data_IF_528326428428
#
_entry.id   IF_528326428428
#
_cell.length_a   1.000
_cell.length_b   1.000
_cell.length_c   1.000
_cell.angle_alpha   90.00
_cell.angle_beta   90.00
_cell.angle_gamma   90.00
#
_symmetry.space_group_name_H-M   'P 1'
#
loop_
_entity.id
_entity.type
_entity.pdbx_description
1 polymer ?
#
# COMPACT_ATOMS: atom_id res chain seq x y z
N UNK A 1 11.63 -17.20 -33.46
CA UNK A 1 10.23 -16.49 -32.82
C UNK A 1 10.87 -16.50 -31.70
N UNK A 2 10.62 -15.36 -30.44
CA UNK A 2 11.01 -14.99 -29.33
C UNK A 2 9.58 -15.56 -28.68
N UNK A 3 10.18 -16.67 -27.52
CA UNK A 3 8.87 -17.13 -26.38
C UNK A 3 9.04 -16.02 -25.48
N UNK A 4 8.89 -15.28 -25.11
CA UNK A 4 8.22 -14.34 -24.79
C UNK A 4 7.05 -15.01 -23.37
N UNK A 5 6.28 -15.47 -23.84
CA UNK A 5 5.17 -15.72 -23.45
C UNK A 5 5.24 -16.71 -21.95
N UNK A 6 6.33 -17.58 -21.77
CA UNK A 6 6.09 -19.21 -21.01
C UNK A 6 7.10 -18.85 -19.88
N UNK A 7 7.83 -18.03 -19.40
CA UNK A 7 9.05 -17.81 -18.36
C UNK A 7 7.96 -17.42 -17.51
N UNK A 8 6.70 -16.97 -17.13
CA UNK A 8 6.16 -16.44 -15.93
C UNK A 8 5.35 -17.15 -15.37
N UNK A 9 4.89 -18.75 -15.44
CA UNK A 9 3.83 -19.42 -15.44
C UNK A 9 4.37 -20.74 -14.99
N UNK A 10 4.72 -20.50 -14.18
CA UNK A 10 5.24 -21.91 -13.50
C UNK A 10 4.22 -22.91 -13.29
N UNK A 11 4.17 -24.29 -13.63
CA UNK A 11 2.46 -25.18 -13.14
C UNK A 11 2.79 -25.09 -12.05
N UNK A 12 1.38 -24.82 -11.07
CA UNK A 12 1.67 -24.84 -9.55
C UNK A 12 1.21 -23.44 -9.07
N UNK A 13 1.50 -22.15 -9.90
CA UNK A 13 1.69 -21.09 -9.41
C UNK A 13 0.17 -20.85 -9.33
N UNK A 14 -0.19 -19.56 -8.29
CA UNK A 14 -1.64 -19.81 -8.14
C UNK A 14 -1.85 -18.00 -9.48
N UNK A 15 -2.62 -18.70 -10.12
CA UNK A 15 -2.99 -17.27 -10.76
C UNK A 15 -3.82 -16.22 -9.83
N UNK A 16 -3.14 -15.18 -9.67
CA UNK A 16 -4.00 -14.24 -8.90
C UNK A 16 -4.45 -13.22 -10.00
N UNK A 17 -5.96 -12.48 -9.66
CA UNK A 17 -7.02 -12.27 -11.24
C UNK A 17 -6.61 -11.02 -11.62
N UNK A 18 -5.73 -10.40 -10.09
CA UNK A 18 -5.14 -8.92 -10.03
C UNK A 18 -3.99 -8.95 -11.48
N UNK A 19 -3.24 -10.01 -11.30
CA UNK A 19 -2.22 -9.63 -12.18
C UNK A 19 -2.17 -9.89 -13.80
N UNK A 20 -3.22 -10.48 -14.24
CA UNK A 20 -3.76 -10.49 -15.38
C UNK A 20 -4.14 -9.41 -16.61
N UNK A 21 -4.72 -8.11 -15.58
CA UNK A 21 -5.11 -6.85 -16.07
C UNK A 21 -3.84 -5.77 -16.00
N UNK A 22 -3.77 -5.47 -17.18
CA UNK A 22 -2.56 -3.94 -17.11
C UNK A 22 -3.22 -3.08 -16.63
N UNK A 23 -2.56 -2.46 -15.54
CA UNK A 23 -3.27 -1.13 -14.79
C UNK A 23 -2.65 -0.08 -15.15
N UNK A 24 -1.74 0.08 -15.88
CA UNK A 24 -0.91 1.18 -17.00
C UNK A 24 -1.45 1.49 -18.43
N UNK A 25 -2.39 2.12 -18.87
CA UNK A 25 -1.97 2.41 -20.12
C UNK A 25 -1.08 2.72 -21.01
N UNK A 26 -0.32 3.99 -20.02
CA UNK A 26 0.94 3.99 -20.73
C UNK A 26 2.21 4.56 -19.66
N UNK A 27 3.02 4.11 -19.94
CA UNK A 27 4.41 4.81 -18.95
C UNK A 27 5.23 5.23 -19.58
N UNK A 28 5.21 6.97 -19.53
CA UNK A 28 6.55 7.69 -20.00
C UNK A 28 7.92 8.09 -19.23
N UNK A 29 7.92 7.56 -17.71
CA UNK A 29 8.81 7.67 -17.13
C UNK A 29 8.73 6.55 -15.83
N UNK A 30 9.42 5.95 -15.74
CA UNK A 30 10.09 4.79 -14.73
C UNK A 30 11.43 4.43 -14.72
N UNK A 31 11.64 4.82 -13.10
CA UNK A 31 12.70 4.29 -12.39
C UNK A 31 12.67 2.48 -11.88
N UNK A 32 13.63 2.00 -12.70
CA UNK A 32 13.45 0.11 -12.94
C UNK A 32 13.80 0.02 -11.53
N UNK A 33 15.32 0.63 -11.02
CA UNK A 33 15.62 0.12 -9.94
C UNK A 33 15.35 1.27 -8.66
N UNK A 34 13.83 1.72 -8.65
CA UNK A 34 13.55 2.74 -8.15
C UNK A 34 13.63 2.48 -6.58
N UNK A 35 14.06 1.39 -5.75
CA UNK A 35 14.68 1.58 -4.78
C UNK A 35 14.10 0.07 -3.72
N UNK A 36 15.54 0.01 -2.66
CA UNK A 36 14.98 -1.07 -1.92
C UNK A 36 14.13 -0.83 -1.03
N UNK A 37 13.43 -1.91 -0.39
CA UNK A 37 11.96 -1.61 0.98
C UNK A 37 12.72 -2.27 1.71
N UNK A 38 12.73 -2.89 3.20
CA UNK A 38 12.63 -3.28 4.05
C UNK A 38 11.54 -4.20 4.04
N UNK A 39 11.72 -5.78 3.96
CA UNK A 39 10.45 -6.79 3.91
C UNK A 39 10.42 -7.53 5.34
N UNK A 40 10.93 -6.51 6.18
CA UNK A 40 10.25 -6.96 7.93
C UNK A 40 8.59 -6.46 8.34
N UNK A 41 8.05 -8.02 8.45
CA UNK A 41 6.84 -7.94 8.76
C UNK A 41 5.92 -8.33 7.72
N UNK A 42 7.11 -9.00 6.50
CA UNK A 42 6.41 -9.67 5.06
C UNK A 42 6.19 -10.94 5.07
N UNK A 43 5.57 -12.19 5.07
CA UNK A 43 5.70 -13.51 4.88
C UNK A 43 6.16 -13.85 3.60
N UNK A 44 6.76 -15.07 3.26
CA UNK A 44 6.73 -15.79 1.77
C UNK A 44 5.75 -15.81 1.66
N UNK A 45 5.46 -15.36 0.00
CA UNK A 45 4.10 -15.80 -0.62
C UNK A 45 3.34 -14.48 -0.56
N UNK A 46 3.37 -13.08 0.23
CA UNK A 46 2.47 -12.13 0.33
C UNK A 46 3.22 -11.11 -0.93
N UNK A 47 1.80 -10.55 -1.42
CA UNK A 47 1.53 -10.14 -2.68
C UNK A 47 1.55 -8.67 -2.25
N UNK A 48 2.43 -7.64 -2.89
CA UNK A 48 2.11 -6.53 -2.48
C UNK A 48 1.76 -5.85 -3.87
N UNK A 49 0.71 -5.51 -3.80
CA UNK A 49 -0.22 -5.01 -4.99
C UNK A 49 0.42 -4.08 -6.18
N UNK A 50 0.46 -3.82 -7.24
CA UNK A 50 0.35 -2.64 -8.02
C UNK A 50 0.26 -1.32 -7.97
N UNK A 51 0.59 -0.35 -8.54
CA UNK A 51 -0.04 1.19 -7.95
C UNK A 51 0.20 1.41 -6.56
N UNK A 52 0.81 1.13 -5.66
CA UNK A 52 0.93 1.01 -4.41
C UNK A 52 1.82 2.67 -4.59
N UNK A 53 1.44 3.76 -3.78
CA UNK A 53 2.42 5.26 -3.56
C UNK A 53 3.66 4.99 -3.29
N UNK A 54 4.76 5.49 -3.53
CA UNK A 54 5.91 5.00 -2.95
C UNK A 54 6.76 6.65 -3.01
N UNK A 55 7.53 6.31 -2.02
CA UNK A 55 8.76 7.14 -1.70
C UNK A 55 9.82 6.88 -1.68
N UNK A 56 11.03 7.34 -2.61
CA UNK A 56 12.06 7.03 -2.99
C UNK A 56 13.42 8.39 -2.43
N UNK A 57 13.97 7.33 -1.57
CA UNK A 57 14.67 7.71 -1.07
C UNK A 57 15.96 8.61 -1.96
N UNK A 58 16.62 9.61 -1.22
CA UNK A 58 17.66 10.59 -2.27
C UNK A 58 18.67 9.50 -2.64
N UNK A 59 19.20 9.77 -3.74
CA UNK A 59 20.20 8.82 -4.55
C UNK A 59 19.70 7.52 -4.66
N UNK A 60 18.26 7.01 -4.95
CA UNK A 60 17.91 5.72 -5.73
C UNK A 60 18.39 4.63 -4.81
N UNK A 61 18.49 5.10 -3.24
CA UNK A 61 19.19 3.74 -2.66
C UNK A 61 17.77 3.13 -1.88
N UNK A 62 17.10 3.57 -1.37
CA UNK A 62 15.69 3.21 -0.03
C UNK A 62 14.35 3.75 -1.13
N UNK A 63 13.13 3.10 -1.27
CA UNK A 63 11.95 2.88 -1.41
C UNK A 63 10.82 2.69 -0.16
N UNK A 64 10.25 3.58 0.14
CA UNK A 64 9.18 3.25 1.39
C UNK A 64 7.96 3.18 0.79
N UNK A 65 7.46 2.39 0.79
CA UNK A 65 5.92 1.79 0.45
C UNK A 65 4.93 2.73 1.66
N UNK A 66 3.94 3.36 0.58
CA UNK A 66 2.82 4.13 1.94
C UNK A 66 1.81 2.94 1.23
N UNK A 67 1.45 2.27 2.80
CA UNK A 67 0.40 1.55 2.63
C UNK A 67 -1.12 2.28 3.29
N UNK A 68 -1.92 1.49 2.62
CA UNK A 68 -3.56 2.14 2.87
C UNK A 68 -4.39 1.16 3.34
N UNK A 69 -5.09 1.81 4.47
CA UNK A 69 -5.82 1.14 5.11
C UNK A 69 -7.62 1.26 5.27
N UNK A 70 -8.57 0.07 4.81
CA UNK A 70 -9.47 0.97 4.97
C UNK A 70 -10.08 0.37 5.86
N UNK A 71 -10.89 1.52 6.37
CA UNK A 71 -11.69 1.25 7.96
C UNK A 71 -13.14 0.17 7.36
N UNK A 72 -13.11 -0.65 8.64
CA UNK A 72 -14.26 -2.21 8.21
C UNK A 72 -15.53 -1.09 9.52
N UNK A 73 -16.94 -0.75 9.12
CA UNK A 73 -17.44 -0.50 10.04
C UNK A 73 -16.95 0.64 10.30
N UNK A 74 -18.37 1.51 10.78
CA UNK A 74 -18.17 2.71 11.87
C UNK A 74 -17.41 2.82 13.26
N UNK A 75 -16.27 3.46 13.21
CA UNK A 75 -15.90 4.06 14.37
C UNK A 75 -16.29 5.09 15.49
N UNK A 76 -17.04 4.75 15.99
CA UNK A 76 -17.57 5.97 16.99
C UNK A 76 -16.20 6.59 17.90
N UNK A 77 -15.94 7.56 18.30
CA UNK A 77 -15.28 8.33 19.25
C UNK A 77 -14.70 7.64 20.36
N UNK A 78 -15.71 6.96 20.95
CA UNK A 78 -15.79 6.22 22.47
C UNK A 78 -15.10 4.27 21.81
N UNK A 79 -15.62 4.34 20.32
CA UNK A 79 -14.69 2.70 20.14
C UNK A 79 -13.69 2.35 20.47
N UNK A 80 -14.04 1.33 21.17
CA UNK A 80 -12.03 0.60 21.65
C UNK A 80 -11.77 -0.49 21.04
N UNK A 81 -12.31 -0.22 19.45
CA UNK A 81 -12.01 -1.54 18.34
C UNK A 81 -11.83 -0.69 17.06
N UNK A 82 -10.93 -1.35 16.75
CA UNK A 82 -10.76 -0.70 14.58
C UNK A 82 -10.18 -1.64 14.42
N UNK A 83 -11.23 -2.11 12.87
CA UNK A 83 -10.96 -3.14 12.19
C UNK A 83 -10.55 -2.63 10.91
N UNK A 84 -9.34 -2.36 9.87
CA UNK A 84 -8.92 -2.27 8.96
C UNK A 84 -8.57 -3.31 8.28
N UNK A 85 -8.78 -2.93 7.13
CA UNK A 85 -8.44 -3.79 5.67
C UNK A 85 -7.25 -3.51 4.87
N UNK A 86 -6.73 -4.09 4.17
CA UNK A 86 -5.38 -3.50 3.97
C UNK A 86 -5.73 -3.82 2.28
N UNK A 87 -5.59 -2.58 1.55
CA UNK A 87 -5.74 -2.30 0.39
C UNK A 87 -4.66 -2.99 -0.59
N UNK A 88 -3.60 -2.99 0.02
CA UNK A 88 -2.15 -2.95 -0.82
C UNK A 88 -1.35 -3.93 -0.80
N UNK A 89 -2.13 -5.08 0.00
CA UNK A 89 -1.16 -6.37 0.37
C UNK A 89 -0.15 -6.05 1.67
N UNK A 90 -0.27 -4.73 2.45
CA UNK A 90 0.88 -4.61 3.28
C UNK A 90 0.00 -4.59 4.50
N UNK A 91 0.22 -5.55 5.59
CA UNK A 91 -0.21 -5.67 6.66
C UNK A 91 0.34 -4.59 7.72
N UNK A 92 -1.26 -4.74 8.58
CA UNK A 92 -0.62 -3.36 9.50
C UNK A 92 -0.02 -3.95 10.24
N UNK A 93 1.28 -3.49 10.91
CA UNK A 93 1.96 -3.97 12.01
C UNK A 93 1.54 -3.19 13.47
N UNK A 94 2.10 -3.49 14.71
CA UNK A 94 2.36 -2.41 15.56
C UNK A 94 3.52 -1.77 15.15
N UNK A 95 3.30 -0.30 16.13
CA UNK A 95 3.87 0.57 16.21
C UNK A 95 4.00 1.67 14.72
N UNK A 96 3.13 0.57 13.68
CA UNK A 96 3.10 1.79 12.56
C UNK A 96 1.84 2.71 13.08
N UNK A 97 2.01 4.16 12.63
CA UNK A 97 1.31 5.49 12.90
C UNK A 97 0.60 5.64 11.80
N UNK A 98 -0.77 5.86 12.39
CA UNK A 98 -1.88 6.13 10.97
C UNK A 98 -2.86 6.66 11.13
N UNK A 99 -3.32 7.67 9.83
CA UNK A 99 -4.72 8.61 10.53
C UNK A 99 -5.32 9.22 9.85
N UNK A 100 -6.39 9.48 9.23
CA UNK A 100 -6.77 10.12 7.96
C UNK A 100 -6.62 11.24 7.83
N UNK A 101 -5.92 11.32 6.71
CA UNK A 101 -5.78 12.67 6.00
C UNK A 101 -6.89 13.50 5.52
N UNK A 102 -6.39 15.18 5.68
CA UNK A 102 -7.68 15.87 4.68
C UNK A 102 -6.90 15.77 3.27
N UNK A 103 -7.19 16.81 2.11
CA UNK A 103 -6.76 17.17 1.37
C UNK A 103 -5.53 17.81 1.06
N UNK A 104 -4.86 18.25 2.30
CA UNK A 104 -3.50 18.72 2.55
C UNK A 104 -2.72 18.07 2.58
N UNK A 105 -2.86 16.48 3.18
CA UNK A 105 -2.09 15.16 3.84
C UNK A 105 -2.17 15.29 5.24
N UNK A 106 -2.93 16.35 5.86
CA UNK A 106 -2.50 16.32 7.19
C UNK A 106 -3.52 15.77 7.91
N UNK A 107 -3.14 14.58 8.89
CA UNK A 107 -4.18 14.21 10.05
C UNK A 107 -3.86 14.98 11.44
N UNK A 108 -5.76 15.03 12.02
CA UNK A 108 -6.19 15.59 12.67
C UNK A 108 -5.82 14.71 14.10
N UNK A 109 -5.92 13.16 13.86
CA UNK A 109 -5.74 12.80 14.50
C UNK A 109 -4.54 11.28 13.66
N UNK A 110 -3.99 11.33 15.08
CA UNK A 110 -2.62 9.87 14.39
C UNK A 110 -2.16 9.26 15.45
N UNK A 111 -2.22 7.80 15.32
CA UNK A 111 -1.85 7.09 16.76
C UNK A 111 -0.78 5.70 15.85
N UNK A 112 0.05 5.23 17.04
CA UNK A 112 0.58 4.05 16.65
C UNK A 112 -0.29 2.94 17.11
N UNK A 113 -0.37 2.16 15.50
CA UNK A 113 -1.54 0.69 16.10
C UNK A 113 -1.02 -0.12 17.47
N UNK A 114 -1.93 -0.60 17.66
CA UNK A 114 -1.19 -1.97 19.19
C UNK A 114 -0.96 -3.28 18.08
N UNK A 115 -0.77 -3.87 19.27
CA UNK A 115 -0.53 -5.56 18.59
C UNK A 115 -2.24 -5.71 18.14
N UNK A 116 -2.13 -6.05 16.63
CA UNK A 116 -3.69 -6.30 15.99
C UNK A 116 -3.77 -7.86 15.86
N UNK A 117 -5.07 -8.55 15.79
CA UNK A 117 -5.20 -10.11 15.45
C UNK A 117 -6.00 -10.02 14.18
N UNK A 118 -5.02 -11.23 13.08
CA UNK A 118 -5.60 -10.87 11.84
C UNK A 118 -6.87 -11.95 12.16
N UNK A 119 -8.19 -11.65 11.40
CA UNK A 119 -9.35 -12.23 11.64
C UNK A 119 -9.64 -12.98 10.41
N UNK A 120 -9.98 -14.95 10.75
CA UNK A 120 -10.52 -15.89 9.96
C UNK A 120 -11.62 -15.91 9.32
N UNK A 121 -11.89 -16.72 8.71
CA UNK A 121 -13.75 -16.94 8.08
C UNK A 121 -13.95 -15.84 7.27
N UNK A 122 -15.04 -15.50 7.32
CA UNK A 122 -15.70 -14.59 6.42
C UNK A 122 -14.57 -12.57 6.48
N UNK A 123 -14.41 -12.77 7.24
CA UNK A 123 -13.47 -11.50 7.80
C UNK A 123 -11.94 -11.76 7.66
N UNK A 124 -11.50 -13.00 7.05
CA UNK A 124 -10.72 -12.95 6.31
C UNK A 124 -9.43 -11.92 5.73
N UNK A 125 -8.29 -11.64 5.83
CA UNK A 125 -8.03 -10.49 4.88
C UNK A 125 -8.14 -9.18 5.87
N UNK A 126 -8.70 -9.36 7.17
CA UNK A 126 -9.20 -7.72 8.09
C UNK A 126 -8.20 -8.22 9.25
N UNK A 127 -7.77 -7.20 10.07
CA UNK A 127 -6.74 -6.69 11.48
C UNK A 127 -7.86 -6.41 12.39
N UNK A 128 -8.34 -6.49 13.69
CA UNK A 128 -8.87 -5.78 14.42
C UNK A 128 -7.72 -5.40 15.69
N UNK A 129 -7.84 -3.98 15.91
CA UNK A 129 -7.08 -3.83 17.05
C UNK A 129 -8.07 -3.29 18.42
N UNK A 130 -7.18 -3.64 19.65
CA UNK A 130 -7.96 -2.56 20.39
C UNK A 130 -7.60 -1.18 20.88
N UNK A 131 -8.24 -0.53 20.74
CA UNK A 131 -7.58 1.28 21.22
C UNK A 131 -8.02 1.31 22.04
N UNK A 132 -7.41 2.83 22.49
CA UNK A 132 -8.37 3.39 23.56
C UNK A 132 -9.18 4.68 23.02
N UNK A 133 -10.58 4.92 23.39
CA UNK A 133 -11.04 5.89 22.97
C UNK A 133 -10.79 6.75 22.64
N UNK A 134 -11.25 7.73 21.85
CA UNK A 134 -11.31 8.47 20.74
C UNK A 134 -9.89 8.80 20.75
N UNK A 135 -9.31 7.69 20.00
CA UNK A 135 -7.21 7.79 19.69
C UNK A 135 -7.59 8.19 18.18
N UNK A 136 -8.44 8.21 17.51
CA UNK A 136 -8.28 7.91 15.91
C UNK A 136 -10.21 9.23 15.86
N UNK A 137 -10.74 9.42 16.85
CA UNK A 137 -11.58 9.89 16.31
C UNK A 137 -13.16 9.06 15.95
N UNK A 138 -13.76 9.46 15.61
CA UNK A 138 -14.85 9.46 14.52
C UNK A 138 -14.39 8.90 13.46
N UNK A 139 -14.53 7.68 12.75
CA UNK A 139 -14.47 7.22 11.66
C UNK A 139 -15.69 6.67 10.91
N UNK A 140 -16.13 6.76 9.52
CA UNK A 140 -17.18 6.16 8.74
C UNK A 140 -16.06 4.91 8.13
N UNK A 141 -17.38 3.90 8.09
CA UNK A 141 -17.13 2.53 7.26
C UNK A 141 -16.71 3.18 5.56
N UNK A 142 -15.31 3.02 5.50
CA UNK A 142 -14.60 2.89 3.69
C UNK A 142 -13.52 4.54 3.92
N UNK A 143 -13.26 4.68 5.35
CA UNK A 143 -12.82 5.31 5.40
C UNK A 143 -11.25 5.22 5.51
N UNK A 144 -9.85 5.65 4.86
CA UNK A 144 -8.78 5.61 4.03
C UNK A 144 -7.69 6.19 5.27
N UNK A 145 -7.15 5.16 6.21
CA UNK A 145 -5.82 5.40 7.02
C UNK A 145 -4.92 5.42 6.10
N UNK A 146 -3.80 6.28 6.21
CA UNK A 146 -2.57 6.13 5.89
C UNK A 146 -1.23 6.55 6.93
N UNK A 147 -0.29 5.66 6.28
CA UNK A 147 1.08 5.93 7.44
C UNK A 147 1.24 7.79 7.32
N UNK A 148 1.44 7.93 9.19
CA UNK A 148 1.95 9.73 9.18
C UNK A 148 2.98 9.35 10.10
N UNK A 149 3.76 10.64 9.32
CA UNK A 149 4.96 11.14 9.92
C UNK A 149 4.52 12.10 11.10
N UNK A 150 5.18 11.97 12.17
CA UNK A 150 4.73 13.34 13.02
C UNK A 150 6.56 13.92 12.97
N UNK A 151 6.15 15.04 13.12
CA UNK A 151 7.02 16.15 13.32
C UNK A 151 6.59 17.38 14.37
N UNK A 152 6.68 16.65 16.05
CA UNK A 152 6.56 18.04 16.88
C UNK A 152 5.15 18.01 16.95
N UNK A 153 4.22 18.57 16.87
CA UNK A 153 2.76 18.54 17.10
C UNK A 153 2.00 18.50 15.90
N UNK A 154 2.73 18.42 14.14
CA UNK A 154 2.23 18.42 13.14
C UNK A 154 2.24 16.48 12.69
N UNK A 155 1.56 16.72 12.01
CA UNK A 155 1.15 15.16 11.63
C UNK A 155 0.60 15.31 10.23
N UNK A 156 1.56 14.77 9.65
CA UNK A 156 1.32 14.69 8.27
C UNK A 156 1.75 13.34 7.43
N UNK A 157 1.23 13.26 6.49
CA UNK A 157 1.60 11.76 5.28
C UNK A 157 2.58 12.23 4.78
N UNK A 158 3.32 11.25 3.86
CA UNK A 158 4.32 11.36 3.40
C UNK A 158 4.04 11.92 1.54
N UNK A 159 4.88 12.58 1.18
CA UNK A 159 4.25 13.12 -0.38
C UNK A 159 4.83 11.39 -1.21
N UNK A 160 3.89 11.40 -2.02
CA UNK A 160 4.60 10.17 -2.90
C UNK A 160 5.39 11.04 -4.36
N UNK A 161 6.69 9.96 -4.70
CA UNK A 161 7.21 10.48 -5.67
C UNK A 161 6.51 9.96 -6.95
N UNK A 162 6.06 8.33 -6.93
CA UNK A 162 5.44 7.80 -8.08
C UNK A 162 4.31 6.57 -7.49
N UNK A 163 4.14 5.58 -8.53
CA UNK A 163 3.46 4.36 -7.89
C UNK A 163 3.96 3.31 -8.26
N UNK A 164 3.95 1.98 -7.64
CA UNK A 164 4.47 0.81 -8.03
C UNK A 164 4.29 0.25 -9.50
N UNK A 165 5.01 -0.13 -10.16
CA UNK A 165 4.84 -0.70 -11.56
C UNK A 165 4.23 -1.67 -11.65
N UNK A 166 4.72 -2.98 -10.95
CA UNK A 166 4.26 -4.35 -10.97
C UNK A 166 3.94 -4.89 -9.44
N UNK A 167 3.12 -5.62 -9.41
CA UNK A 167 3.21 -6.26 -7.75
C UNK A 167 4.26 -6.70 -7.84
N UNK A 168 4.94 -7.08 -6.35
CA UNK A 168 6.09 -7.53 -5.56
C UNK A 168 5.43 -8.74 -4.96
N UNK A 169 5.99 -10.03 -5.27
CA UNK A 169 5.75 -11.12 -5.21
C UNK A 169 6.85 -11.12 -4.27
N UNK A 170 6.60 -11.15 -2.59
CA UNK A 170 7.66 -11.97 -1.57
C UNK A 170 8.31 -13.40 -1.76
N UNK A 171 8.83 -13.21 -2.58
CA UNK A 171 9.28 -14.93 -2.67
C UNK A 171 10.50 -15.06 -2.08
N UNK A 172 10.93 -15.97 -0.99
CA UNK A 172 12.49 -16.13 -0.28
C UNK A 172 13.02 -16.72 -1.85
N UNK A 173 13.73 -15.90 -2.12
CA UNK A 173 14.76 -16.25 -3.47
C UNK A 173 15.24 -17.90 -3.43
N UNK A 174 15.15 -18.53 -4.47
CA UNK A 174 14.97 -19.92 -4.49
C UNK A 174 16.88 -20.23 -4.81
N UNK A 175 17.48 -18.96 -4.20
CA UNK A 175 19.24 -19.09 -4.11
C UNK A 175 19.67 -18.86 -2.51
N UNK A 176 18.06 -18.63 -1.52
CA UNK A 176 19.19 -18.07 -0.36
C UNK A 176 18.35 -18.76 0.58
N UNK A 177 19.22 -19.71 1.53
CA UNK A 177 18.70 -20.36 2.32
C UNK A 177 18.69 -19.49 3.50
N UNK A 178 18.59 -18.01 3.62
CA UNK A 178 18.21 -17.00 4.14
C UNK A 178 16.89 -16.52 3.80
N UNK A 179 16.13 -15.54 5.10
CA UNK A 179 14.35 -14.89 5.31
C UNK A 179 15.20 -13.44 4.40
N UNK A 180 15.37 -13.37 3.15
CA UNK A 180 15.44 -11.77 2.20
C UNK A 180 15.13 -11.01 3.19
N UNK A 181 15.90 -10.07 3.49
CA UNK A 181 15.84 -8.60 4.33
C UNK A 181 15.19 -7.38 3.51
N UNK A 182 15.36 -7.56 2.26
CA UNK A 182 14.86 -6.14 1.14
C UNK A 182 14.07 -6.83 -0.03
N UNK A 183 13.51 -5.95 -0.41
CA UNK A 183 12.18 -6.20 -1.84
C UNK A 183 12.96 -5.09 -2.56
N UNK A 184 13.05 -4.99 -3.81
CA UNK A 184 12.80 -4.12 -4.78
C UNK A 184 11.52 -3.77 -5.30
N UNK A 185 11.53 -2.23 -5.85
CA UNK A 185 10.26 -1.61 -6.22
C UNK A 185 10.68 -1.00 -7.13
N UNK A 186 9.87 -1.17 -8.93
CA UNK A 186 10.24 -0.23 -9.85
C UNK A 186 8.99 0.86 -9.47
N UNK A 187 9.15 2.22 -10.00
CA UNK A 187 7.92 3.22 -9.77
C UNK A 187 8.34 3.97 -11.02
N UNK A 188 7.23 3.89 -11.20
CA UNK A 188 6.49 5.25 -12.40
C UNK A 188 6.38 6.57 -12.02
N UNK A 189 6.75 7.42 -12.20
CA UNK A 189 6.75 8.70 -12.25
C UNK A 189 5.84 9.28 -12.63
N UNK A 190 6.11 9.06 -14.35
CA UNK A 190 5.11 9.28 -15.19
C UNK A 190 3.99 8.84 -16.40
N UNK A 191 2.89 8.53 -16.23
CA UNK A 191 2.15 7.99 -17.15
C UNK A 191 0.30 7.98 -16.95
N UNK A 192 0.01 7.09 -17.57
CA UNK A 192 -1.17 6.77 -17.42
C UNK A 192 -2.15 5.65 -16.75
N UNK A 193 -2.76 5.71 -16.31
CA UNK A 193 -3.13 4.35 -15.11
C UNK A 193 -4.33 3.93 -15.09
N UNK A 194 -4.75 3.19 -15.26
CA UNK A 194 -6.70 3.06 -14.67
C UNK A 194 -6.92 3.09 -13.45
N UNK A 195 -7.55 4.38 -12.92
CA UNK A 195 -7.87 4.59 -11.82
C UNK A 195 -8.83 3.33 -10.92
N UNK A 196 -9.64 2.25 -11.89
CA UNK A 196 -10.66 2.03 -11.43
C UNK A 196 -10.22 0.17 -11.24
N UNK A 197 -8.50 -0.18 -11.48
CA UNK A 197 -7.76 -1.34 -11.45
C UNK A 197 -6.56 -1.13 -10.52
N UNK A 198 -6.63 0.00 -9.11
CA UNK A 198 -6.24 -0.12 -8.62
C UNK A 198 -6.66 -0.17 -7.33
N UNK A 199 -5.97 -0.09 -5.92
CA UNK A 199 -6.52 0.32 -5.03
C UNK A 199 -7.19 1.89 -4.75
N UNK A 200 -7.77 2.19 -3.85
CA UNK A 200 -8.25 3.41 -4.18
C UNK A 200 -6.94 4.24 -3.03
N UNK A 201 -6.75 5.79 -3.43
CA UNK A 201 -6.30 6.19 -2.97
C UNK A 201 -6.31 7.43 -2.57
N UNK A 202 -6.01 8.02 -1.26
CA UNK A 202 -6.59 9.23 -0.66
C UNK A 202 -6.29 10.86 -1.89
N UNK A 203 -7.26 11.08 -2.11
CA UNK A 203 -6.79 12.42 -3.14
C UNK A 203 -5.51 13.58 -3.05
N UNK A 204 -5.24 13.52 -2.04
CA UNK A 204 -3.74 14.39 -1.18
C UNK A 204 -2.98 13.24 -2.27
N UNK A 205 -2.72 11.68 -2.31
CA UNK A 205 -1.87 11.41 -2.78
C UNK A 205 -2.44 11.28 -4.54
N UNK A 206 -3.24 11.26 -4.95
CA UNK A 206 -3.57 11.56 -6.86
C UNK A 206 -3.07 12.99 -6.87
N UNK A 207 -3.25 14.10 -6.16
CA UNK A 207 -3.09 15.14 -6.31
C UNK A 207 -1.28 15.79 -6.27
N UNK A 208 -0.64 14.87 -5.59
CA UNK A 208 0.64 14.85 -5.17
C UNK A 208 1.69 13.98 -6.16
N UNK A 209 0.46 13.50 -7.40
CA UNK A 209 1.37 12.41 -8.24
C UNK A 209 1.33 13.50 -9.95
N UNK A 210 1.33 14.56 -10.32
CA UNK A 210 1.15 15.64 -11.49
C UNK A 210 1.71 14.59 -12.49
N UNK A 211 2.48 13.73 -12.04
CA UNK A 211 2.83 13.51 -13.70
C UNK A 211 2.01 11.72 -14.03
N UNK A 212 0.78 11.70 -13.27
CA UNK A 212 0.34 10.17 -13.53
C UNK A 212 -0.70 11.15 -13.80
N UNK A 213 -1.66 10.73 -14.71
CA UNK A 213 -3.04 10.68 -15.18
C UNK A 213 -3.92 9.31 -14.84
N UNK A 214 -4.92 8.87 -13.98
CA UNK A 214 -5.69 8.78 -13.83
C UNK A 214 -6.97 8.41 -14.40
N UNK A 215 -6.91 7.36 -15.22
CA UNK A 215 -8.00 7.25 -16.42
C UNK A 215 -9.52 6.15 -15.48
N UNK A 216 -10.27 6.87 -15.45
CA UNK A 216 -11.78 6.15 -14.96
C UNK A 216 -12.31 5.65 -16.37
N UNK A 217 -12.83 4.14 -16.56
CA UNK A 217 -13.61 3.94 -16.88
C UNK A 217 -15.06 4.47 -17.14
N UNK A 218 -16.11 5.22 -18.08
CA UNK A 218 -17.07 6.04 -18.04
C UNK A 218 -18.07 4.66 -17.81
N UNK A 219 -18.63 4.67 -16.41
CA UNK A 219 -19.67 4.01 -16.27
C UNK A 219 -21.27 4.30 -16.98
#
# INVERSE_FOLDING_TARGET
MSNYGNSFFTPGTKEYPASTMPIWLEVKERKIAGGTFSLSGYNKGDIIAAGIPVVLGKMGGTATLLPIFKVVGAVSAEATTLVLKPLSGIIPVEDMVVGKIDATGKAAKAAALPAGTALTGTDAGKYSFTITANTFGALSDGDLLVIIKESGSNKYTYKPDGLSWREVNINGGALNTGTPTYGTVAVVTKGQILGDRINELPEYYKASLPGITFEYELS
#
